data_IF_955503646886
#
_entry.id   IF_955503646886
#
_cell.length_a   1.000
_cell.length_b   1.000
_cell.length_c   1.000
_cell.angle_alpha   90.00
_cell.angle_beta   90.00
_cell.angle_gamma   90.00
#
_symmetry.space_group_name_H-M   'P 1'
#
loop_
_entity.id
_entity.type
_entity.pdbx_description
1 polymer ?
#
# COMPACT_ATOMS: atom_id res chain seq x y z
N UNK A 1 -9.96 -1.09 -16.40
CA UNK A 1 -8.65 -2.09 -16.35
C UNK A 1 -9.45 -3.24 -17.58
N UNK A 2 -8.06 -3.33 -17.97
CA UNK A 2 -7.99 -4.43 -19.57
C UNK A 2 -7.96 -5.86 -18.62
N UNK A 3 -8.86 -6.40 -19.17
CA UNK A 3 -8.61 -8.03 -18.31
C UNK A 3 -7.32 -8.58 -18.89
N UNK A 4 -6.63 -9.13 -18.63
CA UNK A 4 -5.15 -9.79 -18.47
C UNK A 4 -3.53 -9.03 -18.65
N UNK A 5 -4.18 -7.98 -18.21
CA UNK A 5 -2.88 -6.89 -18.36
C UNK A 5 -2.79 -6.31 -16.78
N UNK A 6 -1.58 -6.58 -16.23
CA UNK A 6 -0.85 -6.56 -14.91
C UNK A 6 -0.32 -4.81 -15.23
N UNK A 7 -0.72 -3.77 -14.49
CA UNK A 7 -0.59 -2.71 -14.45
C UNK A 7 1.11 -2.34 -13.95
N UNK A 8 0.17 -3.03 -13.08
CA UNK A 8 1.90 -2.61 -11.85
C UNK A 8 3.10 -3.40 -12.12
N UNK A 9 2.65 -4.60 -13.14
CA UNK A 9 4.19 -5.36 -12.99
C UNK A 9 4.81 -4.86 -14.61
N UNK A 10 3.55 -4.20 -15.37
CA UNK A 10 3.99 -3.44 -17.01
C UNK A 10 5.15 -1.83 -16.62
N UNK A 11 4.59 -1.49 -15.48
CA UNK A 11 5.54 -0.41 -14.90
C UNK A 11 7.00 -0.45 -14.41
N UNK A 12 6.75 -2.09 -13.40
CA UNK A 12 7.68 -2.11 -12.60
C UNK A 12 8.51 -3.06 -13.77
N UNK A 13 8.58 -3.94 -14.50
CA UNK A 13 9.18 -4.31 -15.70
C UNK A 13 9.87 -5.60 -14.70
N UNK A 14 10.41 -6.24 -15.18
CA UNK A 14 11.23 -7.71 -14.78
C UNK A 14 12.35 -7.21 -13.78
N UNK A 15 11.94 -7.61 -12.61
CA UNK A 15 12.68 -7.42 -11.68
C UNK A 15 12.62 -5.92 -11.40
N UNK A 16 11.67 -5.18 -11.29
CA UNK A 16 12.24 -3.79 -10.90
C UNK A 16 12.86 -3.15 -12.51
N UNK A 17 13.62 -3.66 -12.80
CA UNK A 17 14.59 -3.25 -14.08
C UNK A 17 14.14 -1.61 -14.79
N UNK A 18 12.44 -1.76 -14.79
CA UNK A 18 12.04 -0.27 -15.56
C UNK A 18 12.17 0.64 -14.43
N UNK A 19 10.94 0.39 -13.50
CA UNK A 19 11.47 1.59 -12.38
C UNK A 19 12.66 1.75 -11.75
N UNK A 20 13.87 0.74 -11.62
CA UNK A 20 15.06 1.33 -11.23
C UNK A 20 15.99 2.33 -12.13
N UNK A 21 15.79 1.73 -13.42
CA UNK A 21 16.15 2.53 -14.72
C UNK A 21 15.65 4.41 -14.35
N UNK A 22 14.34 4.61 -14.21
CA UNK A 22 13.86 5.73 -14.05
C UNK A 22 14.35 6.22 -12.65
N UNK A 23 14.35 5.59 -11.73
CA UNK A 23 15.29 6.12 -10.30
C UNK A 23 16.22 6.60 -10.75
N UNK A 24 17.43 5.75 -12.14
CA UNK A 24 18.70 6.37 -11.81
C UNK A 24 18.58 7.23 -12.83
N UNK A 25 18.01 7.92 -13.29
CA UNK A 25 17.83 9.34 -14.05
C UNK A 25 17.79 10.49 -13.24
N UNK A 26 16.86 10.25 -11.72
CA UNK A 26 16.81 11.01 -11.05
C UNK A 26 17.98 11.00 -9.56
N UNK A 27 19.05 10.62 -10.15
CA UNK A 27 19.95 10.66 -9.18
C UNK A 27 20.00 9.43 -8.41
N UNK A 28 19.24 8.84 -8.67
CA UNK A 28 19.32 7.61 -7.59
C UNK A 28 18.65 8.12 -6.17
N UNK A 29 18.09 9.16 -5.95
CA UNK A 29 18.08 9.44 -4.49
C UNK A 29 16.32 9.71 -4.24
N UNK A 30 16.05 9.91 -5.77
CA UNK A 30 14.42 9.71 -5.19
C UNK A 30 13.60 8.39 -5.42
N UNK A 31 13.01 7.98 -4.71
CA UNK A 31 11.90 6.87 -4.48
C UNK A 31 10.61 6.50 -4.82
N UNK A 32 10.67 5.64 -6.06
CA UNK A 32 9.36 5.78 -6.93
C UNK A 32 8.82 4.50 -6.00
N UNK A 33 7.32 4.73 -5.53
CA UNK A 33 6.61 3.23 -6.14
C UNK A 33 5.58 3.55 -6.36
N UNK A 34 5.12 2.85 -7.11
CA UNK A 34 4.22 2.19 -8.04
C UNK A 34 3.26 1.40 -7.04
N UNK A 35 1.93 1.78 -7.15
CA UNK A 35 0.30 2.08 -6.73
C UNK A 35 -0.86 1.43 -7.87
N UNK A 36 -1.13 0.39 -7.76
CA UNK A 36 -2.71 0.06 -8.27
C UNK A 36 -3.42 0.78 -8.17
N UNK A 37 -4.41 2.04 -9.04
CA UNK A 37 -5.32 2.43 -8.57
C UNK A 37 -6.67 1.66 -8.74
N UNK A 38 -7.71 2.14 -7.86
CA UNK A 38 -8.51 1.43 -7.54
C UNK A 38 -9.74 2.45 -6.98
N UNK A 39 -11.14 2.80 -7.39
CA UNK A 39 -12.43 2.88 -7.40
C UNK A 39 -12.71 3.05 -6.37
N UNK A 40 -12.71 1.75 -5.53
CA UNK A 40 -12.87 1.70 -3.99
C UNK A 40 -11.55 2.98 -3.09
N UNK A 41 -11.88 4.19 -2.87
CA UNK A 41 -11.26 4.78 -2.17
C UNK A 41 -10.53 4.43 -0.85
N UNK A 42 -11.30 3.58 -0.14
CA UNK A 42 -10.70 2.74 1.16
C UNK A 42 -9.45 1.92 0.63
N UNK A 43 -9.80 0.81 -0.46
CA UNK A 43 -8.59 0.26 -1.09
C UNK A 43 -7.21 0.82 -1.75
N UNK A 44 -7.85 2.14 -2.67
CA UNK A 44 -6.86 3.18 -2.99
C UNK A 44 -5.92 3.88 -2.15
N UNK A 45 -6.63 4.38 -0.88
CA UNK A 45 -5.39 4.91 0.30
C UNK A 45 -4.72 3.93 0.95
N UNK A 46 -5.47 2.77 1.16
CA UNK A 46 -4.37 1.80 2.07
C UNK A 46 -3.41 1.50 1.29
N UNK A 47 -3.78 1.45 -0.14
CA UNK A 47 -2.42 1.03 -1.45
C UNK A 47 -1.43 2.07 -1.04
N UNK A 48 -1.63 3.05 -1.47
CA UNK A 48 -1.10 4.25 -1.40
C UNK A 48 -0.44 4.93 -0.01
N UNK A 49 -0.88 4.50 1.22
CA UNK A 49 -0.03 3.99 2.48
C UNK A 49 1.17 3.28 2.78
N UNK A 50 0.73 1.98 1.75
CA UNK A 50 2.01 0.74 1.75
C UNK A 50 3.33 1.56 1.99
N UNK A 51 4.41 1.24 2.74
CA UNK A 51 4.74 0.28 3.33
C UNK A 51 3.59 0.10 5.06
N UNK A 52 2.80 1.22 4.99
CA UNK A 52 2.65 0.71 6.54
C UNK A 52 1.15 -0.41 6.73
N UNK A 53 1.09 -1.31 7.42
CA UNK A 53 0.02 -1.75 7.80
C UNK A 53 -1.36 -0.98 8.54
N UNK A 54 -2.34 -1.10 7.65
CA UNK A 54 -3.17 -0.63 8.35
C UNK A 54 -4.95 -0.99 8.87
N UNK A 55 -5.13 -0.89 10.17
CA UNK A 55 -6.06 -1.42 11.02
C UNK A 55 -7.29 -0.76 10.18
N UNK A 56 -7.94 -0.03 10.29
CA UNK A 56 -8.77 0.51 9.69
C UNK A 56 -9.34 2.07 8.82
N UNK A 57 -10.01 2.06 7.83
CA UNK A 57 -10.18 3.46 7.54
C UNK A 57 -11.45 4.07 6.96
N UNK A 58 -12.01 5.46 7.64
CA UNK A 58 -12.92 6.03 7.58
C UNK A 58 -12.77 6.96 6.75
N UNK A 59 -13.76 6.98 5.69
CA UNK A 59 -13.87 8.01 4.98
C UNK A 59 -15.36 9.40 5.04
N UNK A 60 -14.58 10.26 5.08
CA UNK A 60 -16.16 11.17 4.69
C UNK A 60 -15.85 12.21 3.30
N UNK A 61 -16.91 11.59 2.71
CA UNK A 61 -16.91 11.99 1.14
C UNK A 61 -17.34 13.44 1.28
N UNK A 62 -17.78 13.96 2.04
CA UNK A 62 -18.80 15.54 2.25
C UNK A 62 -17.47 16.52 2.65
N UNK A 63 -16.85 16.02 3.41
CA UNK A 63 -15.81 16.25 4.01
C UNK A 63 -14.35 16.29 3.44
N UNK A 64 -14.66 15.50 2.45
CA UNK A 64 -13.29 14.77 1.68
C UNK A 64 -12.33 14.44 2.66
N UNK A 65 -12.47 14.34 4.21
CA UNK A 65 -11.25 13.36 5.20
C UNK A 65 -11.42 12.15 4.94
N UNK A 66 -10.18 11.58 5.31
CA UNK A 66 -9.87 10.43 5.94
C UNK A 66 -9.30 9.85 6.74
N UNK A 67 -9.89 9.31 7.75
CA UNK A 67 -9.44 8.97 9.15
C UNK A 67 -8.94 7.62 9.37
N UNK A 68 -7.57 7.23 9.31
CA UNK A 68 -6.44 5.71 9.67
C UNK A 68 -6.28 5.46 10.47
N UNK A 69 -6.60 4.52 10.69
CA UNK A 69 -5.69 3.88 12.08
C UNK A 69 -4.83 3.10 12.22
N UNK A 70 -3.83 3.12 12.45
CA UNK A 70 -2.66 2.56 12.18
C UNK A 70 -1.99 2.01 13.65
N UNK A 71 -1.56 1.15 14.07
CA UNK A 71 -0.57 0.73 15.14
C UNK A 71 0.36 1.88 15.44
N UNK A 72 0.20 1.89 16.79
CA UNK A 72 1.86 2.58 17.36
C UNK A 72 3.02 3.10 16.70
N UNK A 73 3.28 1.34 16.11
CA UNK A 73 4.57 1.10 15.97
C UNK A 73 4.37 1.07 14.74
N UNK A 74 3.78 1.54 13.64
CA UNK A 74 3.10 1.82 11.99
C UNK A 74 3.05 2.96 11.78
N UNK A 75 2.90 3.91 12.72
CA UNK A 75 2.64 5.39 12.35
C UNK A 75 3.72 5.97 11.86
N UNK A 76 4.74 5.77 12.30
CA UNK A 76 6.17 6.33 11.55
C UNK A 76 6.29 6.19 10.07
N UNK A 77 5.87 4.99 9.63
CA UNK A 77 5.78 4.58 8.78
C UNK A 77 4.82 5.24 7.23
N UNK A 78 3.37 5.36 7.91
CA UNK A 78 1.86 5.60 7.57
C UNK A 78 2.46 6.98 7.32
N UNK A 79 3.12 7.85 8.59
CA UNK A 79 3.35 9.35 8.18
C UNK A 79 4.35 9.67 7.18
N UNK A 80 5.42 8.59 7.65
CA UNK A 80 6.84 8.77 6.46
C UNK A 80 7.72 10.12 6.82
N UNK A 81 8.79 10.31 6.44
CA UNK A 81 9.77 11.27 7.29
C UNK A 81 9.20 12.98 6.83
N UNK A 82 9.08 13.02 7.07
CA UNK A 82 8.34 14.71 7.76
C UNK A 82 7.08 14.72 6.92
N UNK A 83 6.57 14.18 6.89
CA UNK A 83 5.00 13.80 6.28
C UNK A 83 4.97 13.11 4.92
N UNK A 84 5.74 12.97 4.15
CA UNK A 84 5.74 12.45 3.18
C UNK A 84 4.93 11.96 2.46
N UNK A 85 4.90 10.41 3.08
CA UNK A 85 3.82 9.47 2.98
C UNK A 85 2.38 9.86 3.05
N UNK A 86 1.94 10.20 4.28
CA UNK A 86 0.72 10.37 4.54
C UNK A 86 0.68 11.93 2.96
N UNK A 87 1.20 12.69 3.25
CA UNK A 87 0.98 13.78 2.03
C UNK A 87 0.64 13.77 0.56
N UNK A 88 1.79 12.54 0.34
CA UNK A 88 1.38 11.42 -1.11
C UNK A 88 -0.04 11.29 -1.24
N UNK A 89 -0.04 10.58 -0.15
CA UNK A 89 -1.67 10.00 -0.07
C UNK A 89 -2.59 10.70 -0.42
N UNK A 90 -2.47 11.57 0.02
CA UNK A 90 -3.09 12.67 0.39
C UNK A 90 -3.61 13.39 -1.22
N UNK A 91 -2.67 13.67 -1.45
CA UNK A 91 -2.30 14.06 -3.03
C UNK A 91 -2.94 13.32 -3.82
N UNK A 92 -2.94 12.14 -4.01
CA UNK A 92 -3.27 10.81 -4.98
C UNK A 92 -4.59 10.44 -4.80
N UNK A 93 -5.06 10.43 -3.64
CA UNK A 93 -6.85 10.84 -3.26
C UNK A 93 -7.66 11.60 -3.12
N UNK A 94 -7.09 12.41 -3.40
CA UNK A 94 -7.88 14.58 -3.18
C UNK A 94 -8.69 14.58 -1.96
N UNK A 95 -8.03 13.38 -0.98
CA UNK A 95 -8.29 13.80 0.46
C UNK A 95 -7.32 13.92 1.47
N UNK A 96 -7.68 15.07 2.57
CA UNK A 96 -7.18 15.37 3.86
C UNK A 96 -7.15 14.03 4.85
N UNK A 97 -5.71 13.20 4.95
CA UNK A 97 -5.42 12.08 5.56
C UNK A 97 -4.91 12.74 6.72
N UNK A 98 -5.78 12.07 8.15
CA UNK A 98 -5.43 11.70 9.14
C UNK A 98 -5.29 10.40 9.80
N UNK A 99 -3.95 10.24 10.33
CA UNK A 99 -3.22 9.28 11.05
C UNK A 99 -3.68 9.36 12.51
N UNK A 100 -4.08 8.36 12.69
CA UNK A 100 -4.91 7.92 13.87
C UNK A 100 -4.12 6.51 14.62
N UNK A 101 -3.42 7.33 16.18
CA UNK A 101 -2.83 5.79 16.62
C UNK A 101 -3.71 5.00 17.34
N UNK A 102 -4.00 3.23 17.51
CA UNK A 102 -4.28 2.90 18.45
C UNK A 102 -2.87 2.32 18.97
N UNK A 103 -3.21 2.36 20.25
CA UNK A 103 -2.32 2.35 21.57
C UNK A 103 -2.81 0.46 22.19
N UNK A 104 -3.49 -0.17 21.38
CA UNK A 104 -4.15 -1.65 21.91
C UNK A 104 -3.07 -2.33 21.30
N UNK A 105 -2.36 -3.17 21.78
CA UNK A 105 -1.08 -3.89 22.12
C UNK A 105 -1.93 -5.20 20.91
N UNK A 106 -1.92 -4.88 19.78
CA UNK A 106 -2.33 -5.98 18.76
C UNK A 106 -0.63 -6.70 18.07
N UNK A 107 -0.97 -7.83 18.81
CA UNK A 107 0.65 -8.67 18.37
C UNK A 107 0.36 -9.07 17.03
N UNK A 108 0.43 -8.20 15.96
CA UNK A 108 0.39 -9.10 14.52
C UNK A 108 1.64 -9.10 14.16
N UNK A 109 2.57 -9.83 14.58
CA UNK A 109 3.61 -10.05 14.11
C UNK A 109 3.75 -11.88 14.01
N UNK A 110 3.05 -12.21 13.22
CA UNK A 110 3.45 -14.01 13.78
C UNK A 110 2.08 -14.66 11.93
N UNK A 111 1.54 -13.86 11.27
CA UNK A 111 0.71 -14.88 10.31
C UNK A 111 0.64 -14.57 8.72
N UNK A 112 2.39 -14.59 8.36
CA UNK A 112 2.47 -14.47 6.81
C UNK A 112 4.00 -15.24 6.54
N UNK A 113 3.86 -16.54 7.62
CA UNK A 113 4.54 -17.46 7.37
C UNK A 113 3.98 -19.06 7.28
N UNK A 114 2.92 -19.19 6.79
CA UNK A 114 2.88 -21.25 6.33
C UNK A 114 1.36 -20.89 5.86
N UNK A 115 1.61 -21.33 4.09
CA UNK A 115 0.88 -21.85 3.45
C UNK A 115 1.34 -22.77 2.35
N UNK A 116 2.16 -23.54 2.85
CA UNK A 116 2.93 -24.41 1.77
C UNK A 116 1.61 -25.10 1.21
N UNK A 117 1.73 -25.81 0.27
CA UNK A 117 1.39 -27.31 -0.38
C UNK A 117 0.40 -28.33 -0.06
N UNK A 118 -0.65 -28.03 -0.44
CA UNK A 118 -0.99 -29.41 -0.92
C UNK A 118 -1.88 -29.32 -1.89
N UNK A 119 -1.33 -29.02 -3.47
CA UNK A 119 -1.75 -30.21 -4.43
C UNK A 119 -1.74 -31.76 -4.06
N UNK A 120 -3.22 -31.98 -3.83
CA UNK A 120 -2.93 -33.31 -3.82
C UNK A 120 -3.71 -34.08 -5.21
N UNK A 121 -3.11 -34.84 -5.31
CA UNK A 121 -3.39 -35.74 -6.79
C UNK A 121 -4.87 -36.57 -6.55
N UNK A 122 -5.32 -36.18 -7.94
CA UNK A 122 -6.86 -36.93 -8.23
C UNK A 122 -6.22 -38.33 -8.88
N UNK A 123 -6.03 -39.10 -8.91
CA UNK A 123 -6.33 -40.33 -9.86
C UNK A 123 -7.78 -40.62 -10.03
N UNK A 124 -7.84 -40.24 -11.55
CA UNK A 124 -9.14 -41.40 -11.73
C UNK A 124 -9.13 -42.50 -12.39
N UNK A 125 -10.05 -43.71 -12.27
CA UNK A 125 -10.34 -45.04 -12.51
C UNK A 125 -9.85 -45.16 -14.19
#
# INVERSE_FOLDING_TARGET
TQSGVDPVGACVGQKGMRVQTVTDELDGNEKIDIIQWNEDLKIFLTSALSPAEIISVDIDLEKKTANVTVDESQAPLAIGKGGVNVNLAAALTDLEVNIIQDKSETKIAEKKVNNKEKKEEVKPE
#
